data_IF_278430471435
#
_entry.id   IF_278430471435
#
_cell.length_a   1.000
_cell.length_b   1.000
_cell.length_c   1.000
_cell.angle_alpha   90.00
_cell.angle_beta   90.00
_cell.angle_gamma   90.00
#
_symmetry.space_group_name_H-M   'P 1'
#
loop_
_entity.id
_entity.type
_entity.pdbx_description
1 polymer ?
#
# COMPACT_ATOMS: atom_id res chain seq x y z
N UNK A 1 3.75 -6.99 19.40
CA UNK A 1 2.59 -5.64 19.19
C UNK A 1 2.27 -4.74 20.27
N UNK A 2 1.65 -4.79 21.29
CA UNK A 2 1.21 -4.44 22.69
C UNK A 2 1.85 -3.45 23.56
N UNK A 3 3.53 -3.81 23.75
CA UNK A 3 4.71 -3.56 24.48
C UNK A 3 4.98 -2.24 22.92
N UNK A 4 5.02 -2.27 21.77
CA UNK A 4 5.50 -1.08 20.83
C UNK A 4 4.69 -0.05 20.98
N UNK A 5 3.02 -0.71 21.03
CA UNK A 5 1.82 0.48 21.02
C UNK A 5 2.21 1.15 22.07
N UNK A 6 2.01 0.58 23.74
CA UNK A 6 2.43 0.94 25.00
C UNK A 6 3.71 1.70 25.00
N UNK A 7 4.94 1.61 24.62
CA UNK A 7 6.23 2.58 24.35
C UNK A 7 5.79 3.31 23.32
N UNK A 8 5.07 3.82 22.25
CA UNK A 8 4.59 4.33 21.44
C UNK A 8 3.72 5.65 22.32
N UNK A 9 2.80 4.70 22.37
CA UNK A 9 1.61 5.94 23.57
C UNK A 9 2.43 7.08 24.43
N UNK A 10 3.23 6.01 25.42
CA UNK A 10 4.49 6.52 26.75
C UNK A 10 4.89 8.14 26.06
N UNK A 11 5.87 7.55 25.13
CA UNK A 11 6.37 8.99 24.11
C UNK A 11 5.45 10.08 23.72
N UNK A 12 4.25 9.59 23.26
CA UNK A 12 3.33 10.65 22.60
C UNK A 12 2.55 11.41 23.96
N UNK A 13 2.35 10.69 25.29
CA UNK A 13 1.76 11.49 26.31
C UNK A 13 2.96 12.33 27.26
N UNK A 14 4.15 11.82 26.91
CA UNK A 14 5.27 12.81 27.68
C UNK A 14 5.87 13.80 26.90
N UNK A 15 5.11 14.32 25.61
CA UNK A 15 5.46 15.20 24.70
C UNK A 15 7.09 14.65 24.05
N UNK A 16 7.76 13.93 24.09
CA UNK A 16 8.92 13.39 23.66
C UNK A 16 8.99 13.23 22.18
N UNK A 17 7.67 12.88 21.29
CA UNK A 17 7.13 12.59 20.01
C UNK A 17 7.17 14.19 19.77
N UNK A 18 6.66 15.20 20.31
CA UNK A 18 6.51 17.04 19.57
C UNK A 18 7.83 17.59 19.69
N UNK A 19 8.88 17.15 20.97
CA UNK A 19 10.38 17.60 20.73
C UNK A 19 11.08 16.84 19.28
N UNK A 20 10.22 15.67 19.45
CA UNK A 20 11.80 14.68 18.09
C UNK A 20 10.74 15.65 16.56
N UNK A 21 9.40 15.96 16.74
CA UNK A 21 8.55 16.66 15.73
C UNK A 21 8.97 17.74 15.34
N UNK A 22 9.26 18.40 16.27
CA UNK A 22 10.10 19.85 16.46
C UNK A 22 11.15 19.85 15.77
N UNK A 23 12.26 19.06 16.41
CA UNK A 23 13.37 18.78 15.72
C UNK A 23 13.43 18.68 14.21
N UNK A 24 13.01 17.48 13.80
CA UNK A 24 12.11 16.92 12.70
C UNK A 24 11.81 18.72 11.65
N UNK A 25 11.01 18.87 12.17
CA UNK A 25 10.02 20.12 11.44
C UNK A 25 11.40 21.24 11.22
N UNK A 26 12.27 21.23 12.48
CA UNK A 26 13.52 22.52 12.57
C UNK A 26 14.62 22.32 11.93
N UNK A 27 15.06 21.05 11.71
CA UNK A 27 16.35 20.39 10.79
C UNK A 27 16.93 21.99 9.69
N UNK A 28 15.89 22.53 9.36
CA UNK A 28 16.17 23.82 8.92
C UNK A 28 16.57 24.94 9.47
N UNK A 29 16.11 25.41 10.54
CA UNK A 29 16.51 26.45 11.88
C UNK A 29 17.14 25.98 12.52
N UNK A 30 17.66 24.79 13.01
CA UNK A 30 18.64 24.65 13.93
C UNK A 30 20.31 25.22 13.70
N UNK A 31 20.32 25.71 12.51
CA UNK A 31 21.87 26.21 12.36
C UNK A 31 21.93 27.74 12.07
N UNK A 32 22.06 28.06 13.45
CA UNK A 32 22.54 29.00 14.17
C UNK A 32 22.33 30.02 15.17
N UNK A 33 23.67 29.71 16.17
CA UNK A 33 23.42 30.73 16.92
C UNK A 33 25.63 30.50 17.38
N UNK A 34 26.30 30.19 16.40
CA UNK A 34 28.04 29.87 16.51
C UNK A 34 27.99 30.64 15.52
N UNK A 35 28.17 31.70 15.29
CA UNK A 35 29.09 32.23 14.15
C UNK A 35 30.35 32.01 14.47
N UNK A 36 31.40 31.00 14.00
CA UNK A 36 32.56 31.37 13.79
C UNK A 36 33.36 30.03 13.67
N UNK A 37 32.99 28.66 12.91
CA UNK A 37 33.82 28.16 12.40
C UNK A 37 33.40 27.73 10.99
N UNK A 38 34.24 27.62 10.12
CA UNK A 38 33.78 27.40 8.76
C UNK A 38 33.98 25.87 8.71
N UNK A 39 33.33 25.07 8.65
CA UNK A 39 32.76 23.49 8.68
C UNK A 39 31.30 23.67 7.15
N UNK A 40 31.97 23.15 6.29
CA UNK A 40 31.03 23.21 5.11
C UNK A 40 29.79 21.61 5.94
N UNK A 41 28.83 23.07 6.42
CA UNK A 41 27.71 21.71 6.69
C UNK A 41 27.04 21.19 5.81
N UNK A 42 26.89 20.26 5.22
CA UNK A 42 25.97 19.51 4.15
C UNK A 42 24.42 19.91 4.76
N UNK A 43 23.93 20.74 3.74
CA UNK A 43 22.92 20.83 4.38
C UNK A 43 21.95 19.42 4.26
N UNK A 44 21.46 19.21 5.07
CA UNK A 44 20.45 17.98 4.66
C UNK A 44 19.50 17.72 4.28
N UNK A 45 19.35 16.75 2.92
CA UNK A 45 18.68 16.37 1.94
C UNK A 45 17.19 16.18 2.15
N UNK A 46 16.60 17.40 1.84
CA UNK A 46 14.65 17.39 1.92
C UNK A 46 14.38 15.79 2.23
N UNK A 47 13.62 15.34 2.75
CA UNK A 47 13.14 13.51 3.04
C UNK A 47 11.75 13.45 3.00
N UNK A 48 11.52 12.77 2.09
CA UNK A 48 10.09 12.59 1.89
C UNK A 48 9.34 11.21 2.33
N UNK A 49 8.07 11.37 3.14
CA UNK A 49 7.03 10.03 2.87
C UNK A 49 5.94 10.11 2.33
N UNK A 50 5.79 8.94 1.61
CA UNK A 50 4.51 8.63 0.87
C UNK A 50 3.99 7.26 1.72
N UNK A 51 2.91 7.80 2.17
CA UNK A 51 1.96 6.78 3.43
C UNK A 51 1.10 5.92 2.35
N UNK A 52 1.14 4.62 2.32
CA UNK A 52 0.00 4.08 1.59
C UNK A 52 -1.30 3.46 2.46
N UNK A 53 -2.08 3.59 1.96
CA UNK A 53 -3.45 2.94 2.79
C UNK A 53 -4.67 2.09 1.64
N UNK A 54 -5.54 1.43 1.64
CA UNK A 54 -5.98 0.66 1.30
C UNK A 54 -7.76 0.87 1.42
N UNK A 55 -8.17 0.39 2.42
CA UNK A 55 -9.44 -0.05 2.62
C UNK A 55 -9.58 1.07 4.15
N UNK A 56 -10.62 1.99 3.93
CA UNK A 56 -11.07 2.93 5.19
C UNK A 56 -12.63 2.16 5.14
N UNK A 57 -12.97 2.10 6.45
CA UNK A 57 -14.04 0.92 6.86
C UNK A 57 -14.36 0.66 8.57
N UNK A 58 -15.68 0.15 8.68
CA UNK A 58 -15.73 -0.44 9.96
C UNK A 58 -14.96 -1.43 10.22
N UNK A 59 -14.24 -2.04 9.85
CA UNK A 59 -13.23 -3.20 10.42
C UNK A 59 -14.14 -4.61 10.22
N UNK A 60 -13.03 -5.56 9.57
CA UNK A 60 -13.76 -6.80 9.28
C UNK A 60 -13.44 -7.72 7.81
N UNK A 61 -12.96 -6.76 6.94
CA UNK A 61 -12.43 -6.81 6.02
C UNK A 61 -10.96 -8.02 6.40
N UNK A 62 -10.74 -9.44 5.66
CA UNK A 62 -9.74 -9.88 5.94
C UNK A 62 -8.85 -10.15 5.39
N UNK A 63 -8.82 -9.29 4.16
CA UNK A 63 -7.23 -9.93 3.53
C UNK A 63 -6.24 -8.12 3.57
N UNK A 64 -7.16 -7.02 3.13
CA UNK A 64 -5.98 -6.11 3.50
C UNK A 64 -6.95 -5.37 5.12
N UNK A 65 -6.05 -5.55 5.80
CA UNK A 65 -6.12 -4.58 7.57
C UNK A 65 -7.11 -3.42 7.05
N UNK A 66 -8.38 -3.42 6.82
CA UNK A 66 -9.60 -2.30 6.76
C UNK A 66 -9.03 -1.49 7.82
N UNK A 67 -8.73 -0.17 7.16
CA UNK A 67 -8.54 0.72 8.65
C UNK A 67 -9.62 1.39 9.19
N UNK A 68 -10.02 0.90 10.54
CA UNK A 68 -11.51 1.87 10.80
C UNK A 68 -11.68 3.57 10.50
N UNK A 69 -12.63 4.00 10.19
CA UNK A 69 -12.60 5.54 9.60
C UNK A 69 -12.56 5.94 10.89
N UNK A 70 -12.91 5.83 12.07
CA UNK A 70 -12.23 6.91 13.12
C UNK A 70 -10.92 7.16 13.29
N UNK A 71 -10.06 5.93 13.14
CA UNK A 71 -8.76 6.25 13.15
C UNK A 71 -8.36 6.71 11.95
N UNK A 72 -8.73 6.18 11.08
CA UNK A 72 -8.04 7.23 9.59
C UNK A 72 -7.97 8.59 9.89
N UNK A 73 -9.34 9.08 10.57
CA UNK A 73 -9.75 10.48 10.71
C UNK A 73 -8.65 11.41 11.65
N UNK A 74 -8.53 10.22 12.60
CA UNK A 74 -7.35 10.60 13.76
C UNK A 74 -5.82 10.76 13.17
N UNK A 75 -5.78 9.93 12.22
CA UNK A 75 -4.44 10.07 11.27
C UNK A 75 -4.24 11.30 10.19
N UNK A 76 -5.82 11.83 9.45
CA UNK A 76 -5.93 12.75 9.14
C UNK A 76 -5.26 14.16 9.58
N UNK A 77 -6.27 14.14 10.83
CA UNK A 77 -5.82 15.42 11.99
C UNK A 77 -4.82 15.41 12.27
N UNK A 78 -3.58 14.47 12.75
CA UNK A 78 -2.48 14.15 13.34
C UNK A 78 -1.77 14.95 12.14
N UNK A 79 -1.49 14.15 11.31
CA UNK A 79 -1.01 14.20 10.05
C UNK A 79 -1.23 16.00 9.78
N UNK A 80 -2.14 16.92 9.29
CA UNK A 80 -2.80 18.04 9.47
C UNK A 80 -1.50 19.43 10.51
N UNK A 81 -1.58 18.59 11.53
CA UNK A 81 -1.49 19.22 12.81
C UNK A 81 0.41 19.12 12.88
N UNK A 82 0.93 18.37 12.82
CA UNK A 82 2.27 17.88 13.14
C UNK A 82 3.10 18.24 11.86
N UNK A 83 2.83 17.69 10.55
CA UNK A 83 3.52 17.61 9.37
C UNK A 83 3.25 18.66 8.03
N UNK A 84 3.90 18.55 7.30
CA UNK A 84 3.96 19.45 5.81
C UNK A 84 3.48 18.59 5.25
N UNK A 85 2.09 18.11 5.21
CA UNK A 85 1.14 17.52 3.82
C UNK A 85 1.27 17.96 2.65
N UNK A 86 1.61 17.29 1.25
CA UNK A 86 1.80 17.91 0.30
C UNK A 86 1.09 17.03 -0.96
N UNK A 87 0.36 17.32 -1.69
CA UNK A 87 0.23 16.10 -3.07
C UNK A 87 1.98 15.38 -3.48
N UNK A 88 1.16 14.30 -4.17
CA UNK A 88 2.06 13.60 -5.15
C UNK A 88 3.01 14.45 -5.84
N UNK A 89 1.79 15.46 -6.60
CA UNK A 89 3.14 16.26 -7.84
C UNK A 89 3.89 17.35 -6.86
N UNK A 90 3.40 17.94 -5.72
CA UNK A 90 4.34 18.71 -5.25
C UNK A 90 5.16 18.08 -4.58
N UNK A 91 5.69 16.94 -4.01
CA UNK A 91 6.13 15.70 -3.54
C UNK A 91 7.60 16.14 -4.37
N UNK A 92 7.40 15.19 -6.05
CA UNK A 92 8.22 15.22 -7.24
C UNK A 92 8.47 15.88 -7.13
N UNK A 93 8.40 17.38 -7.64
CA UNK A 93 8.67 18.92 -8.20
C UNK A 93 9.94 19.10 -7.41
N UNK A 94 9.43 18.89 -5.47
CA UNK A 94 10.47 19.78 -4.87
C UNK A 94 11.61 18.17 -4.66
N UNK A 95 11.48 17.10 -4.82
CA UNK A 95 12.55 15.98 -5.00
C UNK A 95 13.51 15.96 -6.43
N UNK A 96 12.95 16.85 -7.31
CA UNK A 96 13.49 17.45 -8.74
C UNK A 96 14.66 18.64 -8.38
N UNK A 97 13.78 19.66 -6.93
CA UNK A 97 14.36 20.78 -6.87
C UNK A 97 14.39 21.15 -5.61
N UNK A 98 15.77 20.23 -4.71
CA UNK A 98 15.63 20.22 -3.41
C UNK A 98 16.02 21.67 -2.68
N UNK A 99 16.26 22.78 -2.95
CA UNK A 99 16.47 24.23 -2.38
C UNK A 99 15.33 24.64 -1.74
N UNK A 100 14.23 23.88 -2.41
CA UNK A 100 13.09 24.72 -2.21
C UNK A 100 12.12 24.41 -0.64
N UNK A 101 12.35 23.35 -0.25
CA UNK A 101 11.94 21.98 0.61
C UNK A 101 12.57 21.51 2.34
N UNK A 102 11.67 21.57 2.87
CA UNK A 102 11.73 20.43 4.26
C UNK A 102 10.70 19.05 4.17
N UNK A 103 11.33 18.58 5.05
CA UNK A 103 10.30 16.99 5.24
C UNK A 103 8.92 17.43 4.48
N UNK A 104 8.21 16.34 3.86
CA UNK A 104 7.06 16.30 3.30
C UNK A 104 6.08 14.79 3.83
N UNK A 105 5.26 14.93 3.84
CA UNK A 105 4.49 13.83 3.74
C UNK A 105 3.08 13.82 2.69
N UNK A 106 2.95 12.72 1.47
CA UNK A 106 1.72 12.28 1.02
C UNK A 106 1.20 11.75 1.78
N UNK A 107 0.16 11.64 0.85
CA UNK A 107 -1.26 10.48 1.49
C UNK A 107 -1.61 10.04 0.11
N UNK A 108 -1.14 8.35 -0.13
CA UNK A 108 -1.84 7.73 -1.23
C UNK A 108 -2.73 6.20 -1.01
N UNK A 109 -3.98 6.15 -2.13
CA UNK A 109 -4.55 4.83 -1.28
C UNK A 109 -3.99 3.91 -3.01
N UNK A 110 -4.27 2.16 -2.67
CA UNK A 110 -4.72 1.66 -3.55
C UNK A 110 -5.82 1.24 -3.99
N UNK A 111 -5.63 0.36 -5.13
CA UNK A 111 -6.77 -0.78 -5.50
C UNK A 111 -8.68 0.32 -6.19
N UNK A 112 -8.48 1.40 -5.72
CA UNK A 112 -9.58 2.40 -5.70
C UNK A 112 -11.17 1.35 -5.48
N UNK A 113 -11.13 1.08 -3.73
CA UNK A 113 -12.51 0.76 -3.43
C UNK A 113 -13.40 1.78 -2.72
N UNK A 114 -14.74 1.51 -2.73
CA UNK A 114 -16.01 2.13 -2.75
C UNK A 114 -15.89 2.79 -0.79
N UNK A 115 -15.52 2.42 -0.02
CA UNK A 115 -15.28 2.83 0.85
C UNK A 115 -14.50 4.37 1.05
N UNK A 116 -13.59 4.51 0.34
CA UNK A 116 -12.77 5.98 0.08
C UNK A 116 -13.58 7.15 -0.58
N UNK A 117 -14.59 6.99 -1.36
CA UNK A 117 -15.46 7.79 -1.23
C UNK A 117 -16.59 8.28 -0.48
N UNK A 118 -16.75 7.06 0.84
CA UNK A 118 -18.22 7.04 2.14
C UNK A 118 -16.83 7.69 3.06
N UNK A 119 -15.73 6.59 3.31
CA UNK A 119 -15.62 7.20 5.02
C UNK A 119 -14.09 8.06 4.45
N UNK A 120 -13.08 7.89 3.41
CA UNK A 120 -12.09 8.81 3.64
C UNK A 120 -11.71 9.87 2.97
N UNK A 121 -12.80 10.14 2.08
CA UNK A 121 -13.03 11.63 1.50
C UNK A 121 -13.72 12.64 2.14
N UNK A 122 -14.66 12.39 3.08
CA UNK A 122 -15.21 13.71 4.16
C UNK A 122 -13.66 13.60 5.06
N UNK A 123 -13.03 13.13 5.43
CA UNK A 123 -12.00 13.42 6.44
C UNK A 123 -11.05 14.03 5.23
N UNK A 124 -10.74 13.55 4.29
CA UNK A 124 -9.71 14.39 3.27
C UNK A 124 -9.82 16.14 3.34
N UNK A 125 -10.97 15.88 2.89
CA UNK A 125 -11.98 17.69 2.92
C UNK A 125 -11.58 17.98 4.03
N UNK A 126 -11.68 17.67 5.35
CA UNK A 126 -12.05 18.24 6.63
C UNK A 126 -10.98 18.92 7.26
N UNK A 127 -9.86 17.76 7.00
CA UNK A 127 -8.09 18.38 6.88
C UNK A 127 -7.68 18.93 6.29
N UNK A 128 -8.01 19.26 5.23
CA UNK A 128 -7.49 20.19 3.93
C UNK A 128 -5.88 18.87 2.99
N UNK A 129 -6.09 17.36 3.42
CA UNK A 129 -5.13 16.47 2.86
C UNK A 129 -5.58 16.30 1.93
N UNK A 130 -4.13 16.76 0.67
CA UNK A 130 -4.06 15.78 -0.83
C UNK A 130 -3.88 14.32 -0.91
N UNK A 131 -4.53 13.93 -1.64
CA UNK A 131 -4.26 12.62 -1.61
C UNK A 131 -4.64 12.05 -3.01
N UNK A 132 -3.51 11.24 -3.66
CA UNK A 132 -3.80 10.35 -4.49
C UNK A 132 -4.23 8.86 -4.50
N UNK A 133 -5.46 8.49 -5.48
CA UNK A 133 -5.66 7.48 -5.65
C UNK A 133 -5.30 6.31 -6.69
N UNK A 134 -4.40 5.01 -6.83
CA UNK A 134 -4.52 4.60 -7.59
C UNK A 134 -5.96 3.71 -8.29
N UNK A 135 -6.41 3.93 -9.32
CA UNK A 135 -7.22 3.11 -9.63
C UNK A 135 -7.13 1.58 -10.39
N UNK A 136 -7.35 0.24 -9.87
CA UNK A 136 -7.52 -0.83 -10.46
C UNK A 136 -8.80 -0.34 -11.32
N UNK A 137 -8.34 0.27 -12.76
CA UNK A 137 -9.14 1.06 -13.92
C UNK A 137 -10.04 -0.41 -14.40
N UNK A 138 -9.88 -1.21 -14.79
CA UNK A 138 -11.46 -2.45 -15.13
C UNK A 138 -12.12 -2.56 -13.81
N UNK A 139 -11.54 -2.74 -12.76
CA UNK A 139 -12.41 -2.64 -11.75
C UNK A 139 -13.71 -2.16 -11.55
N UNK A 140 -12.74 -0.50 -11.43
CA UNK A 140 -13.96 0.92 -12.05
C UNK A 140 -14.98 0.29 -12.82
N UNK A 141 -14.20 0.09 -14.21
CA UNK A 141 -15.12 0.32 -15.63
C UNK A 141 -15.99 -0.84 -15.35
N UNK A 142 -16.30 -1.85 -14.95
CA UNK A 142 -16.69 -2.69 -14.55
C UNK A 142 -17.71 -3.05 -13.32
N UNK A 143 -16.99 -2.57 -12.24
CA UNK A 143 -18.04 -2.91 -10.85
C UNK A 143 -17.53 -3.85 -10.33
N UNK A 144 -16.59 -4.88 -11.42
CA UNK A 144 -16.12 -6.32 -10.52
C UNK A 144 -14.23 -6.03 -9.69
N UNK A 145 -14.69 -6.57 -8.41
CA UNK A 145 -13.47 -6.50 -7.59
C UNK A 145 -12.46 -7.72 -8.43
N UNK A 146 -11.05 -7.08 -7.56
CA UNK A 146 -9.88 -7.83 -8.26
C UNK A 146 -9.72 -9.26 -7.76
N UNK A 147 -8.90 -10.38 -8.66
CA UNK A 147 -9.09 -11.30 -8.75
C UNK A 147 -8.78 -12.09 -6.99
N UNK A 148 -8.09 -11.48 -6.58
CA UNK A 148 -7.50 -12.00 -5.09
C UNK A 148 -9.07 -11.93 -3.78
N UNK A 149 -9.80 -10.66 -3.88
CA UNK A 149 -11.02 -10.41 -3.48
C UNK A 149 -11.98 -11.51 -3.61
N UNK A 150 -11.39 -12.05 -5.37
CA UNK A 150 -12.91 -12.92 -5.54
C UNK A 150 -12.57 -14.13 -4.57
N UNK A 151 -10.69 -14.38 -4.56
CA UNK A 151 -10.34 -15.53 -4.15
C UNK A 151 -11.04 -15.77 -2.62
N UNK A 152 -10.33 -14.52 -2.11
CA UNK A 152 -10.68 -14.60 -0.74
C UNK A 152 -12.25 -14.58 -0.49
N UNK A 153 -13.35 -14.29 -0.90
CA UNK A 153 -14.56 -13.80 -0.55
C UNK A 153 -15.00 -15.51 -1.01
N UNK A 154 -14.66 -15.85 -2.10
CA UNK A 154 -15.08 -17.73 -2.36
C UNK A 154 -14.69 -18.50 -1.62
N UNK A 155 -13.73 -18.21 -0.41
CA UNK A 155 -13.37 -19.03 0.31
C UNK A 155 -13.82 -18.92 2.11
N UNK A 156 -14.30 -17.49 1.95
CA UNK A 156 -15.01 -16.90 3.44
C UNK A 156 -16.47 -17.13 3.22
N UNK A 157 -17.23 -17.97 2.25
CA UNK A 157 -18.61 -17.64 2.08
C UNK A 157 -18.73 -19.51 1.06
N UNK A 158 -17.46 -20.32 1.10
CA UNK A 158 -17.70 -21.78 0.76
C UNK A 158 -18.69 -22.47 0.97
N UNK A 159 -19.37 -22.93 0.92
CA UNK A 159 -20.15 -24.20 2.16
C UNK A 159 -19.43 -25.37 2.35
N UNK A 160 -18.54 -25.42 1.74
CA UNK A 160 -17.59 -27.11 2.29
C UNK A 160 -16.99 -26.72 3.61
N UNK A 161 -16.10 -27.50 4.55
CA UNK A 161 -15.66 -27.13 5.32
C UNK A 161 -13.83 -27.91 5.09
N UNK A 162 -13.91 -28.54 4.11
CA UNK A 162 -12.49 -29.13 3.16
C UNK A 162 -12.61 -28.55 1.55
N UNK A 163 -11.72 -27.90 2.01
CA UNK A 163 -11.70 -28.00 0.28
C UNK A 163 -10.53 -28.27 -0.57
N UNK A 164 -10.37 -29.11 -1.79
CA UNK A 164 -9.37 -29.56 -2.42
C UNK A 164 -8.74 -28.62 -3.72
N UNK A 165 -7.32 -28.45 -3.75
CA UNK A 165 -7.43 -27.26 -4.44
C UNK A 165 -5.81 -27.43 -5.03
N UNK A 166 -5.22 -27.68 -6.34
CA UNK A 166 -3.98 -28.07 -7.25
C UNK A 166 -3.06 -27.12 -6.84
N UNK A 167 -2.32 -26.89 -6.28
CA UNK A 167 -1.05 -25.71 -5.91
C UNK A 167 -0.09 -26.62 -6.90
N UNK A 168 1.50 -26.44 -6.32
CA UNK A 168 2.28 -26.99 -6.97
C UNK A 168 1.67 -29.32 -6.89
N UNK A 169 1.28 -29.27 -6.12
CA UNK A 169 0.36 -30.35 -6.01
C UNK A 169 -0.62 -30.51 -5.53
N UNK A 170 -1.67 -31.82 -4.91
CA UNK A 170 -2.98 -31.70 -4.48
C UNK A 170 -3.06 -31.49 -2.92
N UNK A 171 -3.55 -30.53 -2.77
CA UNK A 171 -4.01 -29.87 -1.23
C UNK A 171 -5.61 -29.89 -0.61
N UNK A 172 -5.57 -30.10 0.53
CA UNK A 172 -6.81 -30.15 1.01
C UNK A 172 -6.32 -28.98 2.14
N UNK A 173 -7.45 -28.29 2.51
CA UNK A 173 -7.23 -26.66 2.76
C UNK A 173 -9.04 -26.68 4.38
N UNK A 174 -8.51 -26.92 5.14
CA UNK A 174 -9.78 -26.77 6.06
C UNK A 174 -10.13 -25.23 5.78
N UNK A 175 -11.66 -25.56 5.78
CA UNK A 175 -12.11 -24.39 6.07
C UNK A 175 -13.31 -24.00 7.01
N UNK A 176 -13.37 -24.96 7.91
CA UNK A 176 -14.02 -25.10 9.12
C UNK A 176 -14.22 -23.85 10.23
N UNK A 177 -12.73 -23.13 10.17
CA UNK A 177 -13.03 -21.81 11.14
C UNK A 177 -12.88 -20.42 10.32
N UNK A 178 -13.20 -19.39 10.56
CA UNK A 178 -12.35 -18.08 9.92
C UNK A 178 -11.09 -17.84 9.70
N UNK A 179 -10.74 -18.10 10.74
CA UNK A 179 -8.87 -18.76 10.69
C UNK A 179 -8.44 -19.58 9.82
N UNK A 180 -8.76 -20.30 9.41
CA UNK A 180 -8.41 -21.40 8.32
C UNK A 180 -8.38 -20.74 7.34
N UNK A 181 -10.00 -20.52 7.09
CA UNK A 181 -10.64 -19.59 5.70
C UNK A 181 -9.15 -18.32 5.04
N UNK A 182 -9.29 -17.99 6.32
CA UNK A 182 -8.00 -16.59 6.20
C UNK A 182 -6.67 -17.33 5.54
N UNK A 183 -6.05 -18.11 6.45
CA UNK A 183 -5.21 -19.05 5.98
C UNK A 183 -4.81 -19.64 4.72
N UNK A 184 -5.95 -20.77 4.27
CA UNK A 184 -6.25 -20.82 2.85
C UNK A 184 -6.15 -19.70 1.91
N UNK A 185 -6.91 -18.65 2.12
CA UNK A 185 -7.24 -17.32 1.06
C UNK A 185 -5.49 -16.96 0.97
N UNK A 186 -5.09 -17.15 2.16
CA UNK A 186 -3.38 -16.39 1.87
C UNK A 186 -2.71 -17.15 1.30
N UNK A 187 -2.42 -18.30 1.68
CA UNK A 187 -1.72 -19.67 0.90
C UNK A 187 -1.93 -19.83 -0.74
N UNK A 188 -3.22 -19.52 -1.11
CA UNK A 188 -3.75 -19.90 -2.39
C UNK A 188 -3.57 -18.58 -3.29
N UNK A 189 -3.42 -17.32 -2.92
CA UNK A 189 -3.55 -16.12 -3.45
C UNK A 189 -1.84 -16.19 -3.40
N UNK A 190 -0.72 -16.26 -2.07
CA UNK A 190 0.22 -15.80 -2.39
C UNK A 190 1.08 -16.98 -3.61
N UNK A 191 0.31 -18.20 -3.68
CA UNK A 191 1.12 -18.89 -4.74
C UNK A 191 0.58 -18.83 -6.45
N UNK A 192 -0.55 -17.97 -6.25
CA UNK A 192 -1.18 -17.37 -7.72
C UNK A 192 -0.35 -16.52 -7.86
N UNK A 193 -0.17 -15.50 -6.87
CA UNK A 193 1.28 -14.34 -7.63
C UNK A 193 2.52 -14.94 -8.51
N UNK A 194 2.93 -16.06 -7.84
CA UNK A 194 3.95 -16.71 -8.83
C UNK A 194 3.89 -17.19 -9.77
N UNK A 195 2.50 -17.68 -10.61
CA UNK A 195 2.38 -17.78 -11.96
C UNK A 195 2.51 -16.58 -12.61
N UNK A 196 2.74 -17.50 -14.32
CA UNK A 196 2.28 -16.40 -15.49
C UNK A 196 0.41 -15.52 -15.26
N UNK A 197 0.92 -14.91 -15.90
CA UNK A 197 -0.67 -13.66 -15.76
C UNK A 197 -1.90 -14.97 -16.40
N UNK A 198 -1.76 -16.01 -17.47
CA UNK A 198 -2.70 -16.58 -17.96
C UNK A 198 -2.73 -17.51 -17.19
N UNK A 199 -2.12 -18.49 -16.69
CA UNK A 199 -2.25 -19.32 -15.79
C UNK A 199 -3.20 -19.37 -14.71
N UNK A 200 -2.79 -17.66 -13.78
CA UNK A 200 -3.24 -17.17 -12.86
C UNK A 200 -4.61 -17.03 -13.16
N UNK A 201 -5.50 -16.39 -14.09
CA UNK A 201 -6.52 -16.25 -14.09
C UNK A 201 -7.23 -17.09 -14.30
N UNK A 202 -6.72 -18.46 -15.11
CA UNK A 202 -7.64 -19.69 -15.33
C UNK A 202 -7.87 -20.28 -14.30
N UNK A 203 -6.56 -20.38 -13.51
CA UNK A 203 -6.75 -21.27 -11.99
C UNK A 203 -7.82 -20.18 -10.92
N UNK A 204 -7.73 -18.75 -11.22
CA UNK A 204 -8.25 -17.87 -9.91
C UNK A 204 -10.06 -18.42 -10.66
N UNK A 205 -10.39 -18.52 -12.18
CA UNK A 205 -11.46 -18.86 -12.61
C UNK A 205 -12.12 -20.34 -12.06
N UNK A 206 -11.23 -20.94 -12.70
CA UNK A 206 -11.33 -22.43 -12.05
C UNK A 206 -12.00 -22.42 -10.19
N UNK A 207 -10.92 -21.88 -9.25
CA UNK A 207 -11.24 -21.95 -7.79
C UNK A 207 -12.63 -21.44 -7.85
N UNK A 208 -13.22 -19.87 -8.03
CA UNK A 208 -14.35 -19.91 -8.32
C UNK A 208 -15.56 -20.32 -8.66
N UNK A 209 -15.70 -21.34 -9.82
CA UNK A 209 -16.49 -22.23 -10.41
C UNK A 209 -16.63 -23.20 -9.16
N UNK A 210 -15.64 -23.58 -9.23
CA UNK A 210 -15.58 -24.58 -7.50
C UNK A 210 -16.26 -24.40 -6.28
N UNK A 211 -16.07 -23.23 -5.89
CA UNK A 211 -16.50 -22.89 -4.63
C UNK A 211 -18.04 -21.81 -4.70
N UNK A 212 -18.37 -21.33 -5.90
CA UNK A 212 -20.17 -21.51 -6.12
C UNK A 212 -19.73 -19.74 -6.54
N UNK A 213 -20.80 -19.19 -7.09
CA UNK A 213 -21.66 -18.19 -7.14
C UNK A 213 -21.04 -16.81 -5.39
N UNK A 214 -20.55 -15.75 -5.57
CA UNK A 214 -20.07 -14.47 -4.06
C UNK A 214 -21.80 -14.36 -4.33
N UNK A 215 -22.01 -13.82 -2.72
CA UNK A 215 -23.41 -13.24 -2.52
C UNK A 215 -23.35 -11.59 -3.17
N UNK A 216 -24.20 -11.29 -3.79
CA UNK A 216 -24.36 -10.31 -4.45
C UNK A 216 -24.03 -9.37 -3.57
N UNK A 217 -24.68 -8.83 -2.37
CA UNK A 217 -24.50 -8.17 -1.36
C UNK A 217 -22.85 -8.08 -0.78
N UNK A 218 -22.03 -8.89 -1.02
CA UNK A 218 -20.67 -8.70 -1.07
C UNK A 218 -20.05 -8.39 -2.16
N UNK A 219 -20.78 -7.91 -3.27
CA UNK A 219 -19.64 -7.67 -4.56
C UNK A 219 -20.50 -5.95 -5.08
N UNK A 220 -21.08 -5.63 -4.03
CA UNK A 220 -22.14 -4.04 -4.58
C UNK A 220 -21.24 -3.58 -3.87
N UNK A 221 -20.92 -2.00 -4.22
CA UNK A 221 -20.50 -1.18 -3.94
C UNK A 221 -19.22 -0.83 -3.40
N UNK A 222 -18.23 -2.04 -3.66
CA UNK A 222 -16.85 -2.51 -3.30
C UNK A 222 -16.41 -1.60 -3.75
N UNK A 223 -16.25 -1.57 -5.15
CA UNK A 223 -15.37 -0.36 -5.76
C UNK A 223 -15.66 0.86 -5.83
N UNK A 224 -15.22 2.10 -6.15
CA UNK A 224 -15.54 3.05 -6.73
C UNK A 224 -16.13 3.19 -7.92
N UNK A 225 -17.19 3.68 -8.44
CA UNK A 225 -17.87 3.87 -9.55
C UNK A 225 -17.46 5.11 -9.98
N UNK A 226 -17.68 5.17 -10.98
CA UNK A 226 -16.72 7.21 -12.02
C UNK A 226 -17.65 7.91 -11.56
N UNK A 227 -18.60 8.00 -11.34
CA UNK A 227 -19.61 9.17 -11.04
C UNK A 227 -18.72 9.57 -9.54
N UNK A 228 -18.67 8.82 -8.51
CA UNK A 228 -17.57 8.46 -7.22
C UNK A 228 -16.25 9.73 -7.32
N UNK A 229 -15.80 8.88 -8.42
CA UNK A 229 -14.34 9.48 -8.99
C UNK A 229 -14.19 10.48 -9.48
N UNK A 230 -15.31 10.91 -10.23
CA UNK A 230 -15.34 12.43 -10.25
C UNK A 230 -15.60 13.49 -9.10
N UNK A 231 -16.84 12.91 -8.30
CA UNK A 231 -16.79 13.97 -7.11
C UNK A 231 -15.60 13.71 -6.41
N UNK A 232 -14.95 13.22 -6.51
CA UNK A 232 -13.39 12.97 -5.41
C UNK A 232 -12.52 13.84 -6.47
N UNK A 233 -12.29 14.11 -7.78
CA UNK A 233 -11.56 14.78 -7.90
C UNK A 233 -11.87 15.86 -8.24
N UNK A 234 -13.13 16.46 -8.29
CA UNK A 234 -13.99 17.51 -7.88
C UNK A 234 -13.40 18.30 -6.55
N UNK A 235 -13.57 17.25 -5.57
CA UNK A 235 -13.12 17.29 -4.33
C UNK A 235 -11.06 17.64 -4.11
N UNK A 236 -10.81 17.71 -5.07
CA UNK A 236 -9.17 17.91 -5.12
C UNK A 236 -8.31 16.72 -5.00
N UNK A 237 -8.94 15.54 -5.01
CA UNK A 237 -8.38 14.25 -4.85
C UNK A 237 -7.54 13.49 -6.44
N UNK A 238 -6.38 13.79 -6.43
CA UNK A 238 -5.88 13.31 -7.71
C UNK A 238 -5.53 11.70 -7.69
N UNK A 239 -5.84 11.70 -9.04
CA UNK A 239 -6.42 9.62 -9.38
C UNK A 239 -4.90 9.53 -10.52
N UNK A 240 -4.13 8.18 -9.86
CA UNK A 240 -3.45 7.54 -10.74
C UNK A 240 -3.59 5.99 -11.20
N UNK A 241 -2.57 5.39 -11.84
CA UNK A 241 -3.26 4.09 -12.38
C UNK A 241 -2.63 2.95 -11.87
N UNK A 242 -3.53 1.58 -11.83
CA UNK A 242 -3.21 0.52 -10.83
C UNK A 242 -3.21 -0.47 -11.59
N UNK A 243 -2.63 -0.37 -12.91
CA UNK A 243 -3.18 -1.63 -14.03
C UNK A 243 -4.65 -1.34 -14.17
N UNK A 244 -4.97 -2.42 -15.19
CA UNK A 244 -6.50 -2.92 -15.63
C UNK A 244 -6.90 -3.93 -14.69
N UNK A 245 -6.38 -5.21 -14.13
CA UNK A 245 -6.74 -6.18 -13.54
C UNK A 245 -6.17 -6.54 -12.25
N UNK A 246 -4.78 -5.84 -11.52
CA UNK A 246 -4.38 -6.08 -10.62
C UNK A 246 -3.23 -7.59 -10.92
N UNK A 247 -2.79 -7.41 -11.62
CA UNK A 247 -1.69 -8.40 -12.02
C UNK A 247 -0.43 -8.26 -11.11
N UNK A 248 0.40 -9.29 -11.36
CA UNK A 248 1.90 -8.77 -11.05
C UNK A 248 2.71 -8.82 -12.52
N UNK A 249 3.05 -7.18 -12.40
CA UNK A 249 3.44 -6.82 -13.15
C UNK A 249 4.75 -7.61 -14.12
N UNK A 250 5.65 -7.97 -13.29
CA UNK A 250 6.72 -9.14 -14.07
C UNK A 250 6.21 -10.41 -14.40
N UNK A 251 5.05 -10.64 -14.14
CA UNK A 251 4.66 -12.19 -15.10
C UNK A 251 3.61 -11.66 -16.23
N UNK A 252 4.06 -10.78 -16.92
CA UNK A 252 3.22 -10.14 -18.34
C UNK A 252 4.18 -10.28 -19.34
N UNK A 253 3.63 -10.66 -20.36
CA UNK A 253 4.37 -10.59 -22.02
C UNK A 253 4.02 -9.62 -22.20
N UNK A 254 4.57 -9.19 -23.39
CA UNK A 254 4.35 -7.70 -23.85
C UNK A 254 3.23 -6.99 -24.55
N UNK A 255 2.19 -8.55 -24.76
CA UNK A 255 0.71 -7.72 -24.38
C UNK A 255 0.31 -7.63 -23.53
N UNK A 256 0.50 -8.57 -22.39
CA UNK A 256 -0.09 -8.09 -20.90
C UNK A 256 0.37 -6.79 -20.49
N UNK A 257 1.59 -6.22 -20.76
CA UNK A 257 2.19 -4.85 -20.18
C UNK A 257 1.59 -3.97 -21.13
N UNK A 258 1.17 -4.15 -22.33
CA UNK A 258 0.39 -3.19 -22.89
C UNK A 258 -1.05 -2.83 -22.28
N UNK A 259 -1.51 -3.85 -22.48
CA UNK A 259 -3.00 -3.75 -21.79
C UNK A 259 -3.32 -3.26 -20.39
N UNK A 260 -2.07 -3.71 -19.44
CA UNK A 260 -2.54 -3.57 -18.16
C UNK A 260 -1.62 -2.15 -17.71
N UNK A 261 -0.84 -1.46 -18.52
CA UNK A 261 -0.10 -0.51 -18.99
C UNK A 261 -0.81 0.97 -19.36
N UNK A 262 -0.53 1.04 -20.15
CA UNK A 262 -1.27 1.47 -21.73
C UNK A 262 -2.54 1.78 -21.80
N UNK A 263 -3.20 0.89 -22.37
CA UNK A 263 -4.87 0.61 -22.11
C UNK A 263 -5.48 1.07 -21.10
N UNK A 264 -5.16 0.44 -19.64
CA UNK A 264 -5.50 1.13 -18.16
C UNK A 264 -5.14 2.82 -18.33
N UNK A 265 -4.50 3.30 -18.84
CA UNK A 265 -3.54 4.16 -18.48
C UNK A 265 -4.78 5.39 -19.46
N UNK A 266 -4.68 4.80 -20.84
CA UNK A 266 -5.98 5.48 -22.04
C UNK A 266 -7.43 5.52 -20.98
N UNK A 267 -7.78 4.46 -20.99
CA UNK A 267 -9.19 4.53 -20.55
C UNK A 267 -9.43 5.23 -19.22
N UNK A 268 -8.37 5.57 -18.54
CA UNK A 268 -8.13 6.01 -17.22
C UNK A 268 -8.45 7.96 -17.24
N UNK A 269 -7.83 8.17 -18.41
CA UNK A 269 -7.74 9.63 -19.37
C UNK A 269 -8.56 9.87 -19.63
N UNK A 270 -9.09 9.23 -20.69
CA UNK A 270 -10.35 9.17 -21.36
C UNK A 270 -11.54 9.58 -20.40
N UNK A 271 -11.68 8.72 -18.98
CA UNK A 271 -12.99 8.51 -18.16
C UNK A 271 -12.58 10.23 -17.28
N UNK A 272 -11.49 10.55 -16.41
CA UNK A 272 -10.93 11.59 -16.10
C UNK A 272 -11.16 13.01 -16.48
N UNK A 273 -10.86 12.83 -17.97
CA UNK A 273 -10.98 13.93 -18.77
C UNK A 273 -9.47 14.29 -18.34
N UNK A 274 -8.25 14.18 -17.78
CA UNK A 274 -7.30 14.43 -17.78
C UNK A 274 -6.19 14.00 -17.92
N UNK A 275 -4.68 14.01 -17.90
CA UNK A 275 -3.86 13.50 -17.99
C UNK A 275 -3.30 12.55 -16.76
N UNK A 276 -2.87 11.47 -17.09
CA UNK A 276 -2.72 11.32 -15.78
C UNK A 276 -0.97 10.10 -15.73
N UNK A 277 -0.23 10.80 -15.17
CA UNK A 277 1.30 10.51 -14.49
C UNK A 277 1.99 9.77 -13.89
N UNK A 278 1.03 9.54 -12.71
CA UNK A 278 1.75 8.37 -11.75
C UNK A 278 1.02 6.69 -11.64
N UNK A 279 2.16 6.21 -11.17
CA UNK A 279 1.76 4.96 -11.31
C UNK A 279 1.94 4.21 -10.23
N UNK A 280 1.11 3.11 -9.87
CA UNK A 280 1.43 2.39 -8.50
C UNK A 280 1.19 0.90 -8.84
N UNK A 281 2.79 -0.06 -8.22
CA UNK A 281 2.78 -1.61 -8.78
C UNK A 281 2.01 -2.28 -7.62
N UNK A 282 1.13 -3.35 -8.34
CA UNK A 282 0.13 -4.15 -7.88
C UNK A 282 1.37 -4.88 -7.23
N UNK A 283 1.38 -5.35 -5.92
CA UNK A 283 1.70 -5.30 -4.48
C UNK A 283 3.20 -5.24 -4.86
N UNK A 284 3.81 -4.88 -5.48
CA UNK A 284 5.07 -3.59 -5.44
C UNK A 284 6.14 -4.03 -4.98
N UNK A 285 6.61 -5.19 -4.82
CA UNK A 285 8.09 -5.63 -4.35
C UNK A 285 8.95 -5.80 -5.51
N UNK A 286 9.78 -5.58 -5.13
CA UNK A 286 10.92 -5.43 -6.29
C UNK A 286 10.89 -6.57 -7.22
N UNK A 287 10.37 -7.91 -6.94
CA UNK A 287 10.95 -8.89 -7.41
C UNK A 287 9.24 -8.85 -8.46
N UNK A 288 8.17 -7.91 -7.73
CA UNK A 288 6.91 -8.37 -8.44
C UNK A 288 7.12 -6.92 -9.98
N UNK A 289 8.10 -6.45 -10.07
CA UNK A 289 8.62 -5.29 -11.06
C UNK A 289 9.44 -5.82 -12.37
N UNK A 290 9.22 -5.64 -13.11
CA UNK A 290 10.64 -5.73 -14.44
C UNK A 290 10.78 -4.55 -14.98
N UNK A 291 12.13 -4.67 -15.64
CA UNK A 291 12.77 -4.12 -16.71
C UNK A 291 11.72 -3.18 -17.86
N UNK A 292 10.93 -4.44 -18.19
CA UNK A 292 10.53 -4.36 -19.43
C UNK A 292 9.60 -3.44 -18.99
N UNK A 293 8.65 -3.48 -17.85
CA UNK A 293 7.46 -2.66 -17.29
C UNK A 293 8.31 -1.18 -17.17
N UNK A 294 8.97 -0.71 -16.66
CA UNK A 294 9.51 0.52 -16.75
C UNK A 294 9.42 0.93 -17.80
N UNK A 295 10.09 0.68 -19.04
CA UNK A 295 10.15 0.84 -20.23
C UNK A 295 8.92 1.36 -20.77
N UNK A 296 8.16 0.62 -20.36
CA UNK A 296 6.75 0.97 -20.93
C UNK A 296 5.74 1.56 -20.35
N UNK A 297 6.32 2.12 -19.11
CA UNK A 297 5.86 2.98 -18.49
C UNK A 297 6.50 4.25 -18.39
N UNK A 298 8.02 4.46 -18.51
CA UNK A 298 8.29 5.76 -19.90
C UNK A 298 7.84 6.18 -20.97
N UNK A 299 7.82 5.12 -21.71
CA UNK A 299 7.17 5.30 -23.06
C UNK A 299 5.79 5.70 -23.12
N UNK A 300 5.05 4.97 -22.16
CA UNK A 300 3.55 6.03 -21.88
C UNK A 300 3.62 7.23 -21.54
N UNK A 301 4.57 8.09 -20.80
CA UNK A 301 4.45 9.06 -20.66
C UNK A 301 4.06 9.06 -18.86
N UNK A 302 4.07 7.87 -18.12
CA UNK A 302 4.09 8.11 -16.79
C UNK A 302 5.50 9.11 -16.23
N UNK A 303 5.23 9.81 -15.15
CA UNK A 303 5.88 10.46 -14.93
C UNK A 303 6.86 9.80 -12.82
N UNK A 304 5.99 8.60 -12.40
CA UNK A 304 6.43 8.45 -11.29
C UNK A 304 5.49 6.67 -11.04
N UNK A 305 6.64 6.25 -10.42
CA UNK A 305 5.83 4.84 -10.22
C UNK A 305 6.36 4.13 -8.53
N UNK A 306 4.82 4.01 -7.82
CA UNK A 306 5.41 4.15 -6.21
C UNK A 306 5.49 2.96 -5.82
N UNK A 307 6.15 2.44 -5.26
CA UNK A 307 6.44 0.69 -4.55
C UNK A 307 5.81 0.27 -3.11
N UNK A 308 5.87 -1.16 -2.93
CA UNK A 308 5.29 -1.22 -1.10
C UNK A 308 7.30 -1.15 -0.79
N UNK A 309 7.72 -0.94 -1.15
CA UNK A 309 9.61 -1.07 -0.29
C UNK A 309 8.96 0.37 0.72
N UNK A 310 9.30 -0.40 1.61
CA UNK A 310 9.34 0.68 2.86
C UNK A 310 10.38 1.61 2.58
N UNK A 311 9.93 3.19 2.82
CA UNK A 311 11.44 3.99 3.22
C UNK A 311 10.98 5.70 2.97
N UNK A 312 11.77 6.26 3.19
CA UNK A 312 11.64 7.81 2.80
C UNK A 312 12.46 8.23 1.14
N UNK A 313 11.92 9.30 0.87
CA UNK A 313 12.96 9.04 -0.83
C UNK A 313 13.16 10.71 -0.53
N UNK A 314 14.62 10.48 -1.41
CA UNK A 314 15.39 12.18 -1.33
C UNK A 314 15.91 12.28 -3.14
N UNK A 315 16.28 13.52 -2.93
CA UNK A 315 16.78 14.03 -4.14
C UNK A 315 17.57 12.87 -4.63
N UNK A 316 17.21 12.37 -6.03
CA UNK A 316 18.03 11.50 -6.68
C UNK A 316 17.77 10.14 -6.66
N UNK A 317 16.32 9.77 -6.05
CA UNK A 317 16.32 8.41 -6.37
C UNK A 317 15.13 8.49 -7.46
N UNK A 318 15.36 6.92 -7.83
CA UNK A 318 14.40 6.77 -8.89
C UNK A 318 13.47 6.98 -8.58
N UNK A 319 12.59 7.74 -9.73
CA UNK A 319 10.78 8.19 -9.40
C UNK A 319 10.26 7.03 -9.74
N UNK A 320 10.53 6.18 -10.67
CA UNK A 320 9.53 4.93 -10.84
C UNK A 320 9.73 3.71 -10.02
N UNK A 321 11.17 4.07 -8.79
CA UNK A 321 10.51 2.84 -7.84
C UNK A 321 10.25 4.01 -5.99
N UNK A 322 9.45 4.78 -6.39
CA UNK A 322 9.54 5.82 -5.46
C UNK A 322 9.32 4.42 -3.82
N UNK A 323 9.47 4.59 -2.94
CA UNK A 323 9.43 4.29 -1.67
C UNK A 323 7.80 4.46 -0.29
N UNK A 324 7.49 3.59 -0.21
CA UNK A 324 6.16 3.88 0.53
C UNK A 324 5.91 3.45 2.20
N UNK A 325 5.25 3.81 2.73
CA UNK A 325 4.91 3.45 3.70
C UNK A 325 3.20 2.76 4.19
N UNK A 326 3.36 1.41 4.12
CA UNK A 326 2.71 0.50 4.24
C UNK A 326 1.76 0.91 5.35
N UNK A 327 0.39 1.54 5.56
CA UNK A 327 -0.37 1.66 7.10
C UNK A 327 -2.07 0.78 6.73
N UNK A 328 -1.37 -0.05 8.54
CA UNK A 328 -3.14 -0.77 8.00
C UNK A 328 -3.44 -0.22 9.82
N UNK A 329 -4.43 -0.81 10.12
CA UNK A 329 -5.50 -0.91 11.59
C UNK A 329 -4.32 -1.04 12.43
N UNK A 330 -3.55 -1.65 12.52
CA UNK A 330 -2.11 -2.19 13.76
C UNK A 330 -1.79 -0.61 13.76
N UNK A 331 -1.31 0.79 12.95
CA UNK A 331 -0.90 1.89 13.32
C UNK A 331 -1.81 2.83 14.17
N UNK A 332 -2.11 2.76 15.44
CA UNK A 332 -2.54 3.81 16.36
C UNK A 332 -1.25 5.08 15.66
N UNK A 333 -2.55 5.99 16.19
CA UNK A 333 -1.78 7.77 15.79
C UNK A 333 -0.49 7.62 16.54
N UNK A 334 -0.01 6.91 17.64
CA UNK A 334 1.32 6.84 18.12
C UNK A 334 2.10 6.55 17.73
N UNK A 335 2.18 5.08 17.00
CA UNK A 335 2.68 4.39 15.98
C UNK A 335 2.59 5.14 15.14
N UNK A 336 1.75 6.00 13.76
CA UNK A 336 2.07 6.60 13.04
C UNK A 336 3.37 7.74 12.98
N UNK A 337 2.81 8.37 14.45
CA UNK A 337 3.91 9.81 14.76
C UNK A 337 5.13 9.02 15.34
N UNK A 338 5.41 7.85 15.51
CA UNK A 338 6.99 6.83 16.41
C UNK A 338 7.41 6.76 15.69
N UNK A 339 6.64 6.28 14.23
CA UNK A 339 7.34 5.68 12.60
C UNK A 339 7.70 6.56 11.76
N UNK A 340 7.50 7.74 11.40
CA UNK A 340 7.47 9.05 10.97
C UNK A 340 8.75 9.32 11.69
N UNK A 341 8.78 9.47 13.02
CA UNK A 341 9.71 10.34 13.59
C UNK A 341 10.82 9.50 13.44
N UNK A 342 10.80 8.60 14.04
CA UNK A 342 11.82 7.71 13.56
C UNK A 342 12.60 7.90 12.08
N UNK A 343 12.02 7.86 10.99
CA UNK A 343 12.75 7.60 9.87
C UNK A 343 13.14 9.21 9.12
N UNK A 344 12.57 10.25 9.56
CA UNK A 344 12.78 12.08 9.11
C UNK A 344 14.18 12.22 9.95
N UNK A 345 14.33 11.51 11.57
CA UNK A 345 15.52 11.75 12.27
C UNK A 345 16.75 10.79 11.92
N UNK A 346 16.43 9.28 11.43
CA UNK A 346 17.69 8.55 11.56
C UNK A 346 17.74 8.44 9.99
N UNK A 347 16.94 8.66 9.08
CA UNK A 347 17.05 7.75 7.76
C UNK A 347 17.16 6.42 7.65
N UNK A 348 17.11 5.98 5.64
CA UNK A 348 16.81 4.71 5.76
C UNK A 348 17.92 3.21 6.08
N UNK A 349 19.19 3.55 6.86
CA UNK A 349 20.23 2.82 6.95
C UNK A 349 19.60 2.27 8.57
N UNK A 350 18.81 2.76 9.39
CA UNK A 350 18.63 1.43 10.16
C UNK A 350 17.23 1.15 10.32
N UNK A 351 16.55 1.59 8.65
CA UNK A 351 14.83 0.92 8.77
C UNK A 351 14.86 -0.92 8.16
N UNK A 352 16.05 -0.93 7.60
CA UNK A 352 16.31 -2.15 6.65
C UNK A 352 16.44 -3.06 7.91
N UNK A 353 16.31 -3.42 8.90
CA UNK A 353 16.87 -3.79 10.16
C UNK A 353 15.71 -4.30 10.87
N UNK A 354 14.71 -3.20 10.85
CA UNK A 354 13.36 -3.88 11.23
C UNK A 354 12.20 -3.74 10.08
N UNK A 355 12.44 -5.33 10.20
CA UNK A 355 11.21 -5.88 9.30
C UNK A 355 9.61 -5.95 9.72
N UNK A 356 9.29 -4.83 9.07
CA UNK A 356 7.61 -4.40 9.64
C UNK A 356 6.77 -5.18 8.20
N UNK A 357 7.25 -6.94 8.49
CA UNK A 357 6.25 -7.36 7.64
C UNK A 357 5.14 -6.84 7.76
N UNK A 358 4.83 -7.02 6.28
CA UNK A 358 3.51 -6.57 6.28
C UNK A 358 2.70 -7.68 6.98
N UNK A 359 1.59 -7.28 8.14
CA UNK A 359 1.18 -8.84 8.28
C UNK A 359 -0.12 -9.24 8.07
N UNK A 360 -0.62 -8.21 6.89
CA UNK A 360 -1.25 -8.84 6.06
C UNK A 360 -1.22 -9.88 4.93
N UNK A 361 -0.24 -10.36 5.00
CA UNK A 361 0.71 -12.09 4.33
C UNK A 361 1.54 -12.55 5.31
N UNK A 362 1.27 -11.98 6.66
CA UNK A 362 2.41 -12.84 7.19
C UNK A 362 2.26 -14.28 8.05
N UNK A 363 2.50 -15.42 7.18
CA UNK A 363 2.83 -16.75 7.86
C UNK A 363 3.49 -16.96 9.31
N UNK A 364 2.91 -16.86 10.43
CA UNK A 364 3.54 -17.84 11.63
C UNK A 364 4.47 -18.82 11.40
N UNK A 365 5.55 -18.63 11.24
CA UNK A 365 6.51 -19.79 10.69
C UNK A 365 6.68 -20.13 12.34
N UNK A 366 6.08 -20.98 12.78
CA UNK A 366 6.21 -21.81 14.37
C UNK A 366 7.08 -22.94 13.88
N UNK A 367 8.45 -22.89 14.63
CA UNK A 367 9.60 -23.64 14.14
C UNK A 367 9.43 -24.89 14.66
N UNK A 368 9.90 -25.44 13.17
CA UNK A 368 10.22 -27.10 13.03
C UNK A 368 11.01 -27.27 14.36
N UNK A 369 10.54 -27.69 15.64
CA UNK A 369 11.36 -28.75 16.67
C UNK A 369 11.90 -29.71 15.72
N UNK A 370 12.95 -29.80 15.18
CA UNK A 370 13.57 -31.71 15.01
C UNK A 370 13.94 -32.33 16.34
N UNK A 371 12.85 -33.06 16.39
CA UNK A 371 12.94 -34.56 17.14
C UNK A 371 14.61 -35.28 16.57
N UNK A 372 15.37 -34.96 17.75
CA UNK A 372 16.77 -36.27 17.22
C UNK A 372 16.31 -37.58 17.58
N UNK A 373 15.61 -38.28 17.01
CA UNK A 373 15.83 -40.13 17.66
C UNK A 373 16.96 -40.15 17.37
N UNK A 374 17.18 -41.03 19.07
CA UNK A 374 18.37 -41.88 19.66
C UNK A 374 18.47 -43.03 19.20
N UNK A 375 20.39 -42.98 18.49
CA UNK A 375 20.31 -44.11 17.50
C UNK A 375 20.41 -45.42 19.25
N UNK A 376 19.69 -46.30 18.48
CA UNK A 376 20.12 -47.60 19.19
C UNK A 376 20.99 -48.48 18.58
N UNK A 377 22.70 -48.80 19.13
CA UNK A 377 23.44 -49.51 18.68
C UNK A 377 23.08 -50.80 19.34
N UNK A 378 23.32 -51.86 18.57
CA UNK A 378 24.19 -52.99 18.90
C UNK A 378 24.35 -53.89 17.12
#
# INVERSE_FOLDING_TARGET
>A
MLVRQAIAAGIHWSGLLRLSEGIARNHTILVNPLRGQRGFQRAALPRFAILCYHRIGMGGAPIYSEMPARLFRAHMRFLRKHYRVVSLNTLLEELANPAISGPAVAVTFDDGYGDLYREALPALVDYKIPATVYLTVGCIETGEIAWYDRIFLALQHAPCEIFDFTLEGPRSFSLSTRTKRLSAAVEIITWMRTLPDSVRQKRAAALQTSLGPLPKSQLESRMLNWSQVHKMQDAGVSFGCHTMTHPVVSSLDPEGLKHELVDSKRLLEKRLGAPVFDFAYPFGKPQEMSSAAETVLVESGYRSAVTTTAGLNVPGIDTYRLRRISIGQEHSTAMLGFQLNRLFLRGDAEASGATFSNPSLGVCSEGRKTSRLPAQGS
#
